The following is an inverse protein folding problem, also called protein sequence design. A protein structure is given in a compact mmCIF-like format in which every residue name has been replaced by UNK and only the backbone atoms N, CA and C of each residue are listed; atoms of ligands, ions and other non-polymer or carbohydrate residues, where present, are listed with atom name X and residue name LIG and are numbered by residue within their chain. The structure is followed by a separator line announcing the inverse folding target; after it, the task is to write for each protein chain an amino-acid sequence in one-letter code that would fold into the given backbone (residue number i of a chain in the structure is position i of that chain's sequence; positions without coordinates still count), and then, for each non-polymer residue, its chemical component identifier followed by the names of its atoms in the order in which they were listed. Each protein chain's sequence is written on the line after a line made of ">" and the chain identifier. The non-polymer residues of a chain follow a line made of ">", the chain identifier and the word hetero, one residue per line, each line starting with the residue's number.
data_IF_369455781373
#
_entry.id   IF_369455781373
#
_cell.length_a   1.000
_cell.length_b   1.000
_cell.length_c   1.000
_cell.angle_alpha   90.00
_cell.angle_beta   90.00
_cell.angle_gamma   90.00
#
_symmetry.space_group_name_H-M   'P 1'
#
loop_
_entity.id
_entity.type
_entity.pdbx_description
1 polymer ?
#
# COMPACT_ATOMS: atom_id res chain seq x y z
N UNK A 1 25.00 -21.10 1.44
CA UNK A 1 25.56 -20.48 0.36
C UNK A 1 23.97 -19.67 -0.29
N UNK A 2 23.21 -20.57 -1.24
CA UNK A 2 22.30 -19.96 -1.96
C UNK A 2 21.44 -18.74 -1.13
N UNK A 3 20.51 -19.16 -0.02
CA UNK A 3 20.06 -18.04 0.64
C UNK A 3 20.61 -16.73 0.83
N UNK A 4 22.15 -16.68 1.24
CA UNK A 4 22.77 -15.31 1.33
C UNK A 4 23.24 -15.25 0.03
N UNK A 5 23.19 -15.09 -1.10
CA UNK A 5 23.28 -14.97 -2.79
C UNK A 5 21.97 -14.33 -3.22
N UNK A 6 20.77 -15.15 -2.72
CA UNK A 6 19.44 -14.75 -3.18
C UNK A 6 19.76 -13.01 -2.44
N UNK A 7 19.88 -13.38 -1.25
CA UNK A 7 19.61 -11.69 -0.13
C UNK A 7 20.57 -10.70 -0.71
N UNK A 8 21.85 -10.83 -0.99
CA UNK A 8 22.89 -10.09 -1.70
C UNK A 8 22.35 -9.52 -3.57
N UNK A 9 21.75 -10.24 -3.76
CA UNK A 9 21.19 -9.88 -4.96
C UNK A 9 19.75 -8.92 -4.87
N UNK A 10 18.78 -9.48 -3.48
CA UNK A 10 17.86 -8.60 -3.40
C UNK A 10 18.09 -6.88 -2.88
N UNK A 11 19.28 -7.35 -1.96
CA UNK A 11 19.51 -5.94 -1.46
C UNK A 11 20.54 -5.19 -2.68
N UNK A 12 21.38 -6.03 -3.35
CA UNK A 12 22.02 -4.75 -4.91
C UNK A 12 20.34 -4.42 -5.84
N UNK A 13 19.75 -5.25 -5.79
CA UNK A 13 18.68 -4.58 -6.95
C UNK A 13 17.85 -3.47 -6.17
N UNK A 14 17.46 -3.69 -4.65
CA UNK A 14 17.00 -2.53 -4.07
C UNK A 14 17.74 -1.23 -4.10
N UNK A 15 18.65 -1.28 -3.87
CA UNK A 15 19.83 -0.25 -4.13
C UNK A 15 19.45 0.34 -5.23
N UNK A 16 19.94 0.01 -6.65
CA UNK A 16 19.67 0.22 -7.85
C UNK A 16 18.27 0.62 -8.00
N UNK A 17 17.63 0.45 -7.25
CA UNK A 17 15.79 1.07 -7.47
C UNK A 17 16.01 2.61 -6.92
N UNK A 18 16.70 2.58 -5.44
CA UNK A 18 16.37 3.61 -5.07
C UNK A 18 17.06 4.63 -5.55
N UNK A 19 18.50 4.21 -5.92
CA UNK A 19 19.80 5.12 -6.63
C UNK A 19 18.99 5.45 -8.52
N UNK A 20 17.85 4.29 -9.20
CA UNK A 20 17.23 5.18 -10.40
C UNK A 20 16.27 6.63 -9.82
N UNK A 21 15.87 6.20 -8.47
CA UNK A 21 14.25 7.66 -8.25
C UNK A 21 15.39 8.40 -7.91
N UNK A 22 16.65 8.17 -6.92
CA UNK A 22 16.99 9.96 -6.74
C UNK A 22 17.84 10.42 -8.14
N UNK A 23 18.12 9.57 -8.68
CA UNK A 23 18.79 10.16 -9.79
C UNK A 23 18.00 10.94 -11.17
N UNK A 24 16.18 9.90 -11.51
CA UNK A 24 15.28 10.02 -12.41
C UNK A 24 14.85 11.84 -12.20
N UNK A 25 15.31 12.72 -11.38
CA UNK A 25 14.50 14.42 -11.58
C UNK A 25 15.97 14.73 -11.98
N UNK A 26 17.25 14.30 -12.08
CA UNK A 26 18.32 14.88 -12.84
C UNK A 26 18.38 15.28 -13.98
N UNK A 27 19.82 16.19 -14.45
CA UNK A 27 20.20 16.61 -16.11
C UNK A 27 20.41 15.20 -16.52
N UNK A 28 21.69 14.64 -15.78
CA UNK A 28 21.98 13.24 -16.05
C UNK A 28 21.58 11.95 -16.68
N UNK A 29 20.31 11.96 -15.92
CA UNK A 29 19.35 11.20 -16.29
C UNK A 29 18.62 11.20 -17.54
N UNK A 30 17.97 12.64 -17.49
CA UNK A 30 17.00 12.94 -18.76
C UNK A 30 17.90 13.23 -19.43
N UNK A 31 19.20 13.79 -19.90
CA UNK A 31 19.46 13.91 -21.37
C UNK A 31 20.79 13.07 -21.69
N UNK A 32 21.04 12.13 -20.79
CA UNK A 32 22.50 10.94 -21.03
C UNK A 32 21.68 9.33 -20.93
N UNK A 33 21.19 9.34 -19.85
CA UNK A 33 21.00 8.02 -19.20
C UNK A 33 19.33 7.36 -19.76
N UNK A 34 18.42 7.97 -19.73
CA UNK A 34 17.32 7.37 -20.18
C UNK A 34 16.95 7.61 -21.63
N UNK A 35 17.86 8.54 -22.34
CA UNK A 35 17.48 8.50 -23.90
C UNK A 35 18.51 7.39 -24.23
N UNK A 36 19.83 6.66 -23.70
CA UNK A 36 20.69 5.58 -24.06
C UNK A 36 19.28 4.60 -23.44
N UNK A 37 19.04 4.63 -22.54
CA UNK A 37 18.49 3.21 -22.36
C UNK A 37 17.00 2.87 -23.12
N UNK A 38 16.28 4.09 -23.59
CA UNK A 38 15.35 4.27 -24.64
C UNK A 38 15.93 3.54 -25.95
N UNK A 39 17.23 3.99 -26.65
CA UNK A 39 17.51 3.79 -27.61
C UNK A 39 17.99 2.22 -27.90
N UNK A 40 18.20 1.66 -26.92
CA UNK A 40 18.13 -0.09 -26.85
C UNK A 40 16.60 -1.23 -26.29
N UNK A 41 15.69 -0.21 -25.53
CA UNK A 41 14.54 -0.69 -25.78
C UNK A 41 13.39 -0.58 -26.33
N UNK A 42 13.38 0.48 -27.16
CA UNK A 42 12.34 0.89 -28.16
C UNK A 42 12.69 -0.38 -28.66
N UNK A 43 11.51 -1.95 -28.54
CA UNK A 43 11.08 -2.41 -29.58
C UNK A 43 9.81 -2.77 -30.22
N UNK A 44 9.54 -3.12 -31.79
CA UNK A 44 8.10 -3.68 -31.97
C UNK A 44 7.11 -3.27 -31.12
N UNK A 45 7.07 -4.12 -30.09
CA UNK A 45 6.50 -4.76 -28.77
C UNK A 45 6.36 -4.17 -27.80
N UNK A 46 7.31 -3.17 -27.45
CA UNK A 46 7.33 -2.62 -25.85
C UNK A 46 6.90 -1.47 -26.24
N UNK A 47 7.34 -0.61 -27.81
CA UNK A 47 7.34 0.73 -27.88
C UNK A 47 8.24 2.12 -27.10
N UNK A 48 7.10 2.55 -26.89
CA UNK A 48 7.63 3.88 -26.03
C UNK A 48 7.75 3.52 -24.44
N UNK A 49 7.08 2.45 -23.76
CA UNK A 49 7.09 2.09 -22.39
C UNK A 49 7.98 0.89 -22.38
N UNK A 50 9.25 0.68 -23.18
CA UNK A 50 9.74 -0.58 -22.50
C UNK A 50 11.20 -0.12 -21.79
N UNK A 51 11.63 1.58 -22.14
CA UNK A 51 12.61 1.56 -21.53
C UNK A 51 12.20 2.23 -19.58
N UNK A 52 10.50 2.28 -19.22
CA UNK A 52 10.28 2.61 -17.90
C UNK A 52 9.82 1.06 -17.60
N UNK A 53 9.72 0.56 -18.51
CA UNK A 53 9.42 -1.41 -17.94
C UNK A 53 10.20 -1.53 -17.36
N UNK A 54 11.28 -1.69 -18.54
CA UNK A 54 13.06 -2.14 -17.72
C UNK A 54 13.38 -1.58 -16.08
N UNK A 55 13.25 -0.20 -16.40
CA UNK A 55 13.81 0.44 -15.15
C UNK A 55 12.45 0.48 -13.82
N UNK A 56 11.56 0.77 -13.92
CA UNK A 56 10.77 1.11 -12.97
C UNK A 56 9.83 -0.40 -12.68
N UNK A 57 9.14 -1.55 -13.80
CA UNK A 57 8.29 -1.94 -13.26
C UNK A 57 9.19 -3.82 -13.25
N UNK A 58 9.79 -4.08 -13.98
CA UNK A 58 11.19 -5.28 -13.91
C UNK A 58 11.76 -5.44 -12.86
N UNK A 59 12.81 -4.64 -11.86
CA UNK A 59 13.09 -4.94 -10.76
C UNK A 59 12.65 -4.84 -9.10
N UNK A 60 11.12 -4.25 -9.42
CA UNK A 60 10.18 -4.46 -8.13
C UNK A 60 9.60 -6.07 -8.26
N UNK A 61 9.26 -6.01 -9.45
CA UNK A 61 8.63 -7.71 -9.31
C UNK A 61 9.64 -8.78 -9.51
N UNK A 62 11.01 -8.41 -9.94
CA UNK A 62 12.26 -9.49 -9.68
C UNK A 62 12.01 -9.65 -8.51
N UNK A 63 12.00 -8.53 -7.60
CA UNK A 63 12.51 -9.01 -5.89
C UNK A 63 11.21 -9.45 -5.42
N UNK A 64 9.90 -9.32 -5.99
CA UNK A 64 8.62 -9.97 -5.19
C UNK A 64 8.92 -11.33 -5.77
N UNK A 65 9.25 -11.66 -7.21
CA UNK A 65 9.78 -12.84 -7.61
C UNK A 65 10.53 -14.01 -6.24
N UNK A 66 11.99 -13.29 -6.96
CA UNK A 66 13.06 -14.23 -5.95
C UNK A 66 13.00 -14.21 -4.55
N UNK A 67 11.83 -12.68 -4.34
CA UNK A 67 11.48 -12.96 -2.87
C UNK A 67 10.70 -14.05 -2.56
N UNK A 68 9.47 -14.47 -3.28
CA UNK A 68 8.77 -15.89 -2.88
C UNK A 68 9.85 -16.87 -2.97
N UNK A 69 10.55 -17.11 -3.79
CA UNK A 69 12.10 -18.40 -3.62
C UNK A 69 12.53 -18.10 -2.44
N UNK A 70 12.72 -17.16 -1.81
CA UNK A 70 13.77 -16.82 -1.16
C UNK A 70 13.00 -17.29 0.32
N UNK A 71 11.55 -16.76 0.72
CA UNK A 71 10.84 -17.49 1.33
C UNK A 71 10.64 -18.91 1.77
N UNK A 72 9.92 -19.32 0.36
CA UNK A 72 9.60 -20.26 0.45
C UNK A 72 11.43 -21.56 0.99
N UNK A 73 12.50 -20.92 0.64
CA UNK A 73 13.90 -21.50 0.96
C UNK A 73 13.93 -21.54 2.49
N UNK A 74 12.78 -20.58 2.80
CA UNK A 74 13.88 -20.25 4.81
C UNK A 74 12.37 -20.85 5.04
N UNK A 75 11.30 -20.90 4.97
CA UNK A 75 10.34 -21.73 5.72
C UNK A 75 10.60 -23.05 5.74
N UNK A 76 11.42 -24.26 5.06
CA UNK A 76 11.97 -25.51 4.55
C UNK A 76 12.52 -25.82 5.59
N UNK A 77 13.43 -24.14 6.77
CA UNK A 77 14.31 -25.44 7.10
C UNK A 77 13.56 -24.53 8.80
N UNK A 78 13.51 -25.57 9.22
CA UNK A 78 12.66 -25.62 10.95
C UNK A 78 13.89 -24.60 11.92
N UNK A 79 15.15 -24.73 11.60
CA UNK A 79 16.18 -24.14 12.16
C UNK A 79 16.35 -22.72 12.17
N UNK A 80 15.87 -21.69 12.19
CA UNK A 80 16.11 -20.15 12.18
C UNK A 80 14.87 -19.71 14.02
N UNK A 81 14.69 -20.73 14.35
CA UNK A 81 13.57 -20.41 15.48
C UNK A 81 14.38 -20.31 16.68
N UNK A 82 15.81 -20.29 16.56
CA UNK A 82 16.58 -20.69 17.33
C UNK A 82 17.93 -19.27 17.77
N UNK A 83 18.09 -18.37 16.26
CA UNK A 83 19.62 -18.75 16.34
C UNK A 83 19.25 -16.47 16.66
N UNK A 84 18.32 -16.12 16.97
CA UNK A 84 18.25 -14.63 17.18
C UNK A 84 18.54 -14.23 18.69
N UNK A 85 19.31 -15.07 19.75
CA UNK A 85 19.06 -14.67 21.00
C UNK A 85 20.62 -14.01 21.33
N UNK A 86 21.24 -13.04 20.30
CA UNK A 86 22.28 -12.47 20.33
C UNK A 86 21.91 -11.37 19.51
N UNK A 87 21.10 -10.31 19.79
CA UNK A 87 21.07 -9.13 18.79
C UNK A 87 21.43 -8.08 20.13
N UNK A 88 22.90 -7.26 19.45
CA UNK A 88 23.58 -6.11 19.94
C UNK A 88 22.47 -4.53 20.36
N UNK A 89 22.62 -4.80 21.73
CA UNK A 89 21.92 -3.87 22.61
C UNK A 89 21.65 -2.65 21.88
N UNK A 90 22.29 -1.67 20.68
CA UNK A 90 22.42 -0.80 20.41
C UNK A 90 21.46 -0.76 19.03
N UNK A 91 20.45 -1.89 18.46
CA UNK A 91 20.05 -1.31 17.24
C UNK A 91 18.17 -2.29 18.09
N UNK A 92 18.72 -2.49 19.52
CA UNK A 92 17.03 -2.26 20.25
C UNK A 92 16.47 -1.10 20.38
N UNK A 93 17.58 0.09 20.41
CA UNK A 93 16.75 1.44 21.52
C UNK A 93 16.22 2.07 19.67
N UNK A 94 16.52 1.96 18.39
CA UNK A 94 16.33 2.09 17.43
C UNK A 94 14.59 1.74 16.83
N UNK A 95 14.28 0.31 17.45
CA UNK A 95 13.30 -0.28 17.28
C UNK A 95 11.78 0.00 18.26
N UNK A 96 12.32 0.62 19.61
CA UNK A 96 11.13 1.43 20.57
C UNK A 96 10.31 2.48 19.64
N UNK A 97 9.30 2.53 20.46
CA UNK A 97 8.47 3.37 19.91
C UNK A 97 9.05 5.20 20.62
N UNK A 98 9.16 6.21 19.11
CA UNK A 98 9.76 7.33 19.31
C UNK A 98 8.52 8.42 19.31
N UNK A 99 7.42 8.12 18.80
CA UNK A 99 6.25 9.13 18.51
C UNK A 99 5.29 7.85 19.12
N UNK A 100 4.40 7.99 19.84
CA UNK A 100 3.58 7.65 20.54
C UNK A 100 2.11 8.40 20.98
N UNK A 101 1.99 9.23 20.32
CA UNK A 101 0.56 10.05 19.74
C UNK A 101 0.85 11.28 18.83
N UNK A 102 0.22 11.24 17.82
CA UNK A 102 0.35 11.97 16.43
C UNK A 102 -0.25 11.96 15.50
N UNK A 103 -0.46 12.55 14.28
CA UNK A 103 -0.96 12.63 12.78
C UNK A 103 0.04 11.53 12.47
N UNK A 104 1.14 10.86 12.65
CA UNK A 104 1.68 9.85 12.08
C UNK A 104 1.10 8.02 13.18
N UNK A 105 0.73 8.52 14.29
CA UNK A 105 0.44 7.11 14.93
C UNK A 105 1.82 6.78 16.07
N UNK A 106 1.77 5.70 15.96
CA UNK A 106 2.79 5.09 16.77
C UNK A 106 4.33 4.68 15.62
N UNK A 107 5.25 5.34 15.81
CA UNK A 107 6.28 5.11 14.72
C UNK A 107 7.10 4.77 15.95
N UNK A 108 8.49 4.12 15.17
CA UNK A 108 9.93 3.71 15.52
C UNK A 108 10.66 4.47 15.20
N UNK A 109 11.75 4.72 15.95
CA UNK A 109 13.29 5.93 14.89
C UNK A 109 13.60 5.27 13.75
N UNK A 110 13.55 3.65 13.47
CA UNK A 110 13.93 3.23 11.77
C UNK A 110 12.88 3.77 11.04
N UNK A 111 11.48 3.85 11.56
CA UNK A 111 10.61 4.11 10.43
C UNK A 111 10.38 6.11 10.53
N UNK A 112 10.92 6.56 11.35
CA UNK A 112 10.64 8.08 11.02
C UNK A 112 12.39 8.45 10.53
N UNK A 113 13.00 7.75 10.47
CA UNK A 113 14.42 7.86 9.87
C UNK A 113 13.72 7.50 8.00
N UNK A 114 13.26 6.69 8.23
CA UNK A 114 12.70 5.94 6.12
C UNK A 114 11.52 7.18 6.10
N UNK A 115 10.46 7.50 6.85
CA UNK A 115 10.01 8.63 6.37
C UNK A 115 10.67 9.74 5.81
N UNK A 116 11.79 10.54 7.04
CA UNK A 116 12.39 11.42 6.61
C UNK A 116 13.28 11.42 5.32
N UNK A 117 13.33 10.01 5.02
CA UNK A 117 14.19 10.11 4.14
C UNK A 117 13.87 10.21 2.79
N UNK A 118 11.87 9.27 2.66
CA UNK A 118 11.38 9.53 1.76
C UNK A 118 11.22 11.03 1.53
N UNK A 119 10.58 11.90 2.56
CA UNK A 119 10.15 13.24 2.23
C UNK A 119 11.19 13.99 1.32
N UNK A 120 12.44 13.54 2.26
CA UNK A 120 13.85 14.44 1.07
C UNK A 120 13.84 14.05 -0.27
N UNK A 121 13.52 12.66 -0.32
CA UNK A 121 13.02 12.36 -1.82
C UNK A 121 12.31 13.38 -2.64
N UNK A 122 11.17 13.53 -2.15
CA UNK A 122 9.95 14.37 -2.79
C UNK A 122 10.38 15.66 -3.02
N UNK A 123 11.13 16.30 -1.92
CA UNK A 123 11.65 17.61 -2.30
C UNK A 123 13.01 18.10 -2.92
N UNK A 124 14.30 16.99 -2.73
CA UNK A 124 14.95 16.74 -3.70
C UNK A 124 14.48 16.93 -5.31
N UNK A 125 13.74 15.84 -5.39
CA UNK A 125 12.78 15.85 -7.18
C UNK A 125 12.34 16.70 -7.21
N UNK A 126 11.25 17.76 -6.37
CA UNK A 126 11.09 19.12 -7.08
C UNK A 126 11.49 19.68 -7.28
N UNK A 127 12.76 20.14 -6.39
CA UNK A 127 13.96 20.83 -6.25
C UNK A 127 14.73 20.36 -7.90
N UNK A 128 15.37 19.47 -7.73
CA UNK A 128 15.76 19.52 -9.24
C UNK A 128 15.00 19.46 -10.61
N UNK A 129 14.00 18.68 -10.36
CA UNK A 129 12.83 19.28 -11.38
C UNK A 129 12.29 20.52 -12.02
N UNK A 130 12.48 21.41 -10.64
CA UNK A 130 12.45 23.11 -10.62
C UNK A 130 13.37 23.84 -11.13
N UNK A 131 14.24 23.26 -10.97
CA UNK A 131 16.07 24.22 -11.50
C UNK A 131 16.07 24.03 -13.01
N UNK A 132 15.75 23.17 -12.76
CA UNK A 132 16.03 22.58 -14.37
C UNK A 132 14.86 23.26 -15.40
N UNK A 133 13.91 22.93 -14.90
CA UNK A 133 12.76 23.70 -15.73
C UNK A 133 12.62 25.00 -15.57
N UNK A 134 13.38 25.65 -14.67
CA UNK A 134 13.56 27.82 -14.43
C UNK A 134 14.50 28.34 -15.55
N UNK A 135 15.60 27.30 -15.43
CA UNK A 135 16.50 27.60 -16.34
C UNK A 135 15.90 27.90 -17.81
N UNK A 136 14.95 27.41 -18.43
CA UNK A 136 14.85 27.32 -19.65
C UNK A 136 13.93 28.67 -19.93
N UNK A 137 12.95 28.96 -18.69
CA UNK A 137 12.06 30.13 -18.52
C UNK A 137 12.31 31.46 -18.69
N UNK A 138 12.24 31.98 -19.86
CA UNK A 138 12.23 33.40 -20.05
C UNK A 138 11.46 34.51 -20.60
N UNK A 139 11.35 35.51 -20.65
CA UNK A 139 10.34 36.46 -21.43
C UNK A 139 9.42 35.88 -23.05
N UNK A 140 11.39 35.38 -23.62
CA UNK A 140 10.80 35.07 -24.60
C UNK A 140 9.74 33.33 -25.39
N UNK A 141 10.43 32.54 -24.62
CA UNK A 141 9.85 30.90 -24.77
C UNK A 141 8.54 31.29 -23.71
N UNK A 142 8.44 32.33 -22.87
CA UNK A 142 6.79 32.43 -22.11
C UNK A 142 6.36 32.84 -23.56
N UNK A 143 6.61 34.38 -23.96
CA UNK A 143 5.83 34.56 -24.53
C UNK A 143 5.36 34.16 -26.45
N UNK A 144 6.18 32.99 -26.10
CA UNK A 144 6.55 31.57 -27.36
C UNK A 144 4.59 31.05 -26.90
N UNK A 145 4.75 31.08 -26.03
CA UNK A 145 3.13 30.28 -25.62
C UNK A 145 1.92 31.18 -24.83
N UNK A 146 2.09 31.92 -25.46
CA UNK A 146 0.91 33.50 -25.13
C UNK A 146 1.10 33.64 -23.15
N UNK A 147 2.04 33.21 -22.27
CA UNK A 147 2.17 33.00 -21.26
C UNK A 147 3.02 34.21 -20.54
N UNK A 148 2.82 34.53 -19.74
CA UNK A 148 4.13 35.76 -18.66
C UNK A 148 4.46 34.92 -18.04
N UNK A 149 5.86 35.21 -17.97
CA UNK A 149 6.91 34.49 -17.24
C UNK A 149 6.61 33.96 -15.27
N UNK A 150 5.41 34.08 -14.78
CA UNK A 150 5.14 33.64 -13.27
C UNK A 150 4.10 32.56 -13.91
N UNK A 151 3.22 32.32 -15.10
CA UNK A 151 2.58 31.47 -15.64
C UNK A 151 2.63 30.75 -15.92
N UNK A 152 3.55 30.35 -16.65
CA UNK A 152 5.15 29.12 -17.39
C UNK A 152 5.77 28.34 -16.23
N UNK A 153 6.17 29.10 -15.17
CA UNK A 153 6.67 28.91 -14.00
C UNK A 153 5.77 28.17 -13.13
N UNK A 154 4.53 29.03 -12.92
CA UNK A 154 3.49 27.79 -12.36
C UNK A 154 2.97 26.64 -13.04
N UNK A 155 2.82 26.78 -14.33
CA UNK A 155 2.05 25.44 -15.18
C UNK A 155 3.55 24.41 -15.22
N UNK A 156 4.75 24.97 -15.21
CA UNK A 156 6.24 24.26 -15.22
C UNK A 156 6.26 23.64 -13.69
N UNK A 157 5.53 24.14 -12.51
CA UNK A 157 5.84 23.57 -11.04
C UNK A 157 4.60 22.40 -10.77
N UNK A 158 3.07 22.73 -11.68
CA UNK A 158 2.42 22.37 -11.15
C UNK A 158 2.29 20.50 -11.90
N UNK A 159 3.09 20.66 -13.36
CA UNK A 159 3.93 19.10 -13.92
C UNK A 159 4.52 18.50 -12.95
N UNK A 160 5.35 19.37 -12.34
CA UNK A 160 6.58 19.01 -11.03
C UNK A 160 6.07 18.00 -9.96
N UNK A 161 4.70 18.84 -9.57
CA UNK A 161 3.99 18.35 -8.66
C UNK A 161 3.45 16.61 -9.42
N UNK A 162 2.94 16.81 -10.60
CA UNK A 162 2.58 15.41 -10.78
C UNK A 162 3.04 14.40 -11.30
N UNK A 163 4.58 14.84 -11.41
CA UNK A 163 5.60 13.95 -11.63
C UNK A 163 5.82 13.49 -10.32
N UNK A 164 6.28 14.39 -9.29
CA UNK A 164 6.74 13.73 -7.53
C UNK A 164 5.57 13.02 -7.10
N UNK A 165 4.38 13.30 -7.24
CA UNK A 165 3.25 12.14 -7.07
C UNK A 165 3.32 11.28 -7.27
N UNK A 166 3.44 10.41 -8.72
CA UNK A 166 3.97 9.48 -8.81
C UNK A 166 4.97 9.08 -8.38
N UNK A 167 5.87 9.44 -8.06
CA UNK A 167 6.73 8.57 -7.18
C UNK A 167 5.89 8.01 -5.84
N UNK A 168 4.92 8.76 -4.93
CA UNK A 168 4.34 8.50 -4.22
C UNK A 168 2.97 7.09 -4.31
N UNK A 169 2.41 7.69 -5.60
CA UNK A 169 1.43 6.08 -6.30
C UNK A 169 2.38 5.14 -6.40
N UNK A 170 3.46 5.42 -6.76
CA UNK A 170 4.56 3.85 -7.06
C UNK A 170 4.44 3.06 -5.91
N UNK A 171 4.80 3.69 -4.85
CA UNK A 171 4.69 2.94 -3.57
C UNK A 171 3.55 2.94 -2.83
N UNK A 172 2.16 3.30 -3.14
CA UNK A 172 0.90 3.31 -2.26
C UNK A 172 0.21 2.14 -2.55
N UNK A 173 0.74 1.07 -3.19
CA UNK A 173 -0.12 0.13 -3.21
C UNK A 173 0.48 -1.39 -2.49
N UNK A 174 1.67 -0.99 -2.31
CA UNK A 174 2.94 -2.46 -1.37
C UNK A 174 2.48 -2.81 -0.26
N UNK A 175 1.99 -1.24 0.63
CA UNK A 175 1.66 -1.74 1.91
C UNK A 175 0.48 -2.70 2.18
N UNK A 176 -0.61 -2.48 1.22
CA UNK A 176 -1.93 -3.37 1.21
C UNK A 176 -2.10 -4.36 0.40
N UNK A 177 -0.88 -5.14 -0.17
CA UNK A 177 -0.91 -6.33 -0.60
C UNK A 177 -0.52 -7.28 0.29
N UNK A 178 -1.49 -7.77 0.94
CA UNK A 178 -1.22 -8.60 2.48
C UNK A 178 -0.50 -9.51 2.11
N UNK A 179 -0.83 -10.63 1.57
CA UNK A 179 0.14 -11.66 0.59
C UNK A 179 1.28 -11.48 0.40
N UNK A 180 1.79 -10.26 -0.06
CA UNK A 180 3.03 -10.18 -1.20
C UNK A 180 4.29 -10.69 -0.29
N UNK A 181 5.14 -11.02 -1.17
CA UNK A 181 6.44 -11.53 -0.68
C UNK A 181 7.45 -10.13 -0.34
N UNK A 182 7.08 -8.98 -1.07
CA UNK A 182 8.00 -7.70 -0.41
C UNK A 182 7.65 -7.52 0.94
N UNK A 183 6.08 -7.29 1.62
CA UNK A 183 6.22 -7.17 2.86
C UNK A 183 6.93 -8.12 3.68
N UNK A 184 6.88 -9.20 3.87
CA UNK A 184 7.44 -10.68 4.51
C UNK A 184 8.99 -10.70 4.50
N UNK A 185 9.77 -10.04 3.10
CA UNK A 185 11.15 -9.62 2.84
C UNK A 185 11.86 -8.40 4.06
N UNK A 186 10.60 -7.35 3.94
CA UNK A 186 10.95 -6.58 4.88
C UNK A 186 10.79 -6.92 6.86
N UNK A 187 10.65 -7.94 6.97
CA UNK A 187 10.15 -8.19 7.90
C UNK A 187 8.36 -7.19 8.58
N UNK A 188 8.11 -7.24 7.98
CA UNK A 188 7.04 -6.07 8.00
C UNK A 188 5.55 -6.66 7.83
N UNK A 189 4.67 -6.73 8.50
CA UNK A 189 3.38 -7.01 8.87
C UNK A 189 2.43 -6.16 8.14
N UNK A 190 1.15 -7.09 7.43
CA UNK A 190 0.13 -6.40 6.63
C UNK A 190 -0.25 -5.30 7.44
N UNK A 191 -0.92 -5.40 8.81
CA UNK A 191 -1.51 -4.71 9.62
C UNK A 191 -0.64 -3.48 9.81
N UNK A 192 0.89 -3.63 10.40
CA UNK A 192 1.39 -2.51 10.45
C UNK A 192 1.99 -1.47 9.22
N UNK A 193 1.71 -2.25 8.13
CA UNK A 193 2.20 -1.84 6.73
C UNK A 193 0.76 -0.30 6.64
N UNK A 194 -0.24 -0.82 7.13
CA UNK A 194 -1.33 0.00 6.65
C UNK A 194 -1.53 1.57 7.32
N UNK A 195 -0.72 2.01 7.98
CA UNK A 195 0.04 2.91 8.67
C UNK A 195 1.06 3.99 7.11
N UNK A 196 1.69 3.51 6.20
CA UNK A 196 2.50 3.40 5.24
C UNK A 196 1.15 3.83 4.00
N UNK A 197 0.64 3.27 3.84
CA UNK A 197 -0.80 3.39 3.00
C UNK A 197 -1.72 4.81 3.60
N UNK A 198 -1.48 5.12 4.47
CA UNK A 198 -2.47 5.96 4.71
C UNK A 198 -1.31 7.54 4.58
N UNK A 199 0.08 7.45 4.94
CA UNK A 199 1.20 8.12 4.66
C UNK A 199 0.98 8.64 2.94
N UNK A 200 1.58 8.04 2.45
CA UNK A 200 1.55 7.76 0.93
C UNK A 200 0.31 8.31 0.42
N UNK A 201 -1.05 7.89 0.70
CA UNK A 201 -1.97 8.71 0.40
C UNK A 201 -2.22 9.70 0.67
N UNK A 202 -2.39 10.31 1.85
CA UNK A 202 -2.04 11.80 2.30
C UNK A 202 -1.17 12.15 1.17
N UNK A 203 0.32 12.03 0.93
CA UNK A 203 1.15 12.83 -0.02
C UNK A 203 0.85 12.68 -1.46
N UNK A 204 -0.06 12.22 -1.81
CA UNK A 204 0.02 11.88 -3.38
C UNK A 204 -1.22 12.33 -3.37
N UNK A 205 -2.09 12.38 -2.77
CA UNK A 205 -3.29 13.69 -2.84
C UNK A 205 -2.95 14.99 -2.40
N UNK A 206 -2.33 15.41 -1.49
CA UNK A 206 -1.76 16.63 -1.74
C UNK A 206 -1.23 17.39 -2.79
N UNK A 207 -0.26 16.50 -3.58
CA UNK A 207 0.49 16.95 -4.87
C UNK A 207 -0.15 16.58 -6.03
N UNK A 208 -1.16 15.75 -6.10
CA UNK A 208 -1.94 15.97 -7.29
C UNK A 208 -2.80 16.81 -7.13
N UNK A 209 -3.65 17.48 -5.91
CA UNK A 209 -4.32 18.37 -5.51
C UNK A 209 -3.82 19.81 -6.07
N UNK A 210 -2.07 19.82 -5.71
CA UNK A 210 -1.83 21.05 -6.31
C UNK A 210 -1.20 20.95 -7.59
N UNK A 211 -0.69 20.05 -8.11
CA UNK A 211 -0.92 19.57 -9.70
C UNK A 211 -2.01 20.42 -10.32
N UNK A 212 -3.18 19.98 -10.20
CA UNK A 212 -4.22 20.09 -11.00
C UNK A 212 -4.43 21.63 -10.25
N UNK A 213 -4.69 22.45 -8.92
CA UNK A 213 -4.77 23.87 -8.83
C UNK A 213 -3.60 24.59 -9.28
N UNK A 214 -2.69 24.51 -9.79
CA UNK A 214 -1.59 25.47 -10.92
C UNK A 214 -2.29 25.26 -12.19
N UNK A 215 -2.70 24.50 -12.11
CA UNK A 215 -2.65 24.41 -14.06
C UNK A 215 -4.74 25.49 -13.96
N UNK A 216 -5.21 24.63 -13.06
CA UNK A 216 -6.43 25.81 -12.92
C UNK A 216 -6.08 27.29 -12.53
N UNK A 217 -5.43 27.88 -11.56
CA UNK A 217 -5.15 28.98 -12.07
C UNK A 217 -4.65 29.39 -13.30
N UNK A 218 -3.50 29.32 -13.49
CA UNK A 218 -3.45 29.62 -15.01
C UNK A 218 -4.36 29.48 -16.31
N UNK A 219 -5.12 28.51 -15.78
CA UNK A 219 -5.75 28.72 -16.89
C UNK A 219 -7.10 29.55 -16.95
N UNK A 220 -7.54 29.43 -15.83
CA UNK A 220 -8.48 30.76 -15.15
C UNK A 220 -8.51 31.83 -15.58
N UNK A 221 -6.62 32.08 -14.92
CA UNK A 221 -5.99 33.58 -15.47
C UNK A 221 -6.24 33.63 -16.84
N UNK A 222 -5.52 33.11 -17.71
CA UNK A 222 -5.41 33.14 -19.48
C UNK A 222 -6.72 33.05 -20.51
N UNK A 223 -7.93 32.26 -19.81
CA UNK A 223 -8.99 32.43 -20.22
C UNK A 223 -9.39 31.37 -21.22
N UNK A 224 -7.97 30.19 -21.28
CA UNK A 224 -7.86 28.93 -21.88
C UNK A 224 -9.00 27.73 -20.74
N UNK A 225 -10.01 27.85 -20.78
CA UNK A 225 -10.69 27.12 -20.54
C UNK A 225 -11.19 25.86 -21.34
N UNK A 226 -11.16 26.30 -22.48
CA UNK A 226 -11.14 25.01 -23.21
C UNK A 226 -10.45 23.87 -23.34
N UNK A 227 -9.50 23.90 -22.51
CA UNK A 227 -8.10 23.24 -21.50
C UNK A 227 -8.24 22.19 -21.14
N UNK A 228 -9.72 22.14 -20.24
CA UNK A 228 -10.12 21.71 -19.15
C UNK A 228 -10.79 20.45 -19.92
N UNK A 229 -11.54 20.49 -20.56
CA UNK A 229 -12.27 19.82 -21.75
C UNK A 229 -11.35 19.01 -22.94
N UNK A 230 -10.09 18.88 -22.89
CA UNK A 230 -9.20 18.50 -23.88
C UNK A 230 -9.30 16.85 -23.44
N UNK A 231 -9.80 15.82 -24.35
CA UNK A 231 -9.45 14.55 -24.27
C UNK A 231 -8.35 14.19 -25.84
N UNK A 232 -7.08 13.93 -25.65
CA UNK A 232 -6.01 13.67 -26.60
C UNK A 232 -6.15 12.13 -26.73
N UNK A 233 -6.57 11.75 -27.48
CA UNK A 233 -6.25 9.95 -28.42
C UNK A 233 -4.56 9.58 -27.98
N UNK A 234 -3.60 10.67 -27.98
CA UNK A 234 -2.24 10.06 -27.84
C UNK A 234 -1.58 11.51 -26.65
N UNK A 235 -1.04 11.53 -25.86
CA UNK A 235 -0.18 12.29 -24.56
C UNK A 235 -1.35 12.28 -23.36
N UNK A 236 -1.41 13.09 -23.01
CA UNK A 236 -1.83 14.01 -21.76
C UNK A 236 -3.57 13.91 -22.09
N UNK A 237 -4.76 13.37 -21.25
CA UNK A 237 -5.61 13.62 -21.63
C UNK A 237 -6.26 14.51 -20.00
N UNK A 238 -6.69 15.61 -20.53
CA UNK A 238 -7.16 16.74 -19.22
C UNK A 238 -8.32 16.25 -18.40
N UNK A 239 -9.47 16.04 -19.27
CA UNK A 239 -10.55 15.32 -18.09
C UNK A 239 -10.55 13.95 -17.59
N UNK A 240 -9.44 13.65 -18.26
CA UNK A 240 -9.25 12.09 -17.44
C UNK A 240 -8.63 11.95 -16.24
N UNK A 241 -7.48 13.19 -16.23
CA UNK A 241 -7.44 13.56 -15.28
C UNK A 241 -7.76 14.52 -14.24
N UNK A 242 -8.90 15.42 -14.50
CA UNK A 242 -9.86 15.76 -13.92
C UNK A 242 -10.96 14.41 -12.93
N UNK A 243 -11.10 13.48 -13.97
CA UNK A 243 -12.25 12.13 -13.20
C UNK A 243 -11.42 11.43 -11.93
N UNK A 244 -10.16 11.76 -12.88
CA UNK A 244 -9.07 10.80 -11.54
C UNK A 244 -9.34 11.31 -10.32
N UNK A 245 -8.71 12.80 -10.50
CA UNK A 245 -8.92 13.89 -9.12
C UNK A 245 -10.08 13.32 -8.21
N UNK A 246 -11.15 13.47 -9.07
CA UNK A 246 -12.42 13.77 -8.50
C UNK A 246 -12.72 12.27 -7.55
N UNK A 247 -12.58 11.08 -8.14
CA UNK A 247 -12.23 9.90 -7.49
C UNK A 247 -11.37 9.92 -6.12
N UNK A 248 -10.53 10.66 -6.50
CA UNK A 248 -8.94 10.85 -5.82
C UNK A 248 -9.63 11.52 -4.33
N UNK A 249 -10.17 12.78 -4.38
CA UNK A 249 -10.78 14.02 -3.16
C UNK A 249 -12.17 12.97 -2.81
N UNK A 250 -13.13 12.25 -3.67
CA UNK A 250 -13.93 11.27 -2.85
C UNK A 250 -13.30 10.62 -1.66
N UNK A 251 -12.38 9.95 -2.19
CA UNK A 251 -11.91 8.68 -1.37
C UNK A 251 -10.83 9.68 -0.46
N UNK A 252 -10.45 10.77 -0.57
CA UNK A 252 -9.71 11.27 0.43
C UNK A 252 -10.53 11.98 2.00
N UNK A 253 -11.53 12.45 1.30
CA UNK A 253 -12.56 13.26 2.38
C UNK A 253 -12.84 12.13 3.26
N UNK A 254 -13.03 11.08 2.54
CA UNK A 254 -14.08 9.98 3.36
C UNK A 254 -12.70 8.89 4.63
N UNK A 255 -11.76 9.27 4.11
CA UNK A 255 -10.57 8.64 5.22
C UNK A 255 -10.49 9.66 6.27
N UNK A 256 -11.25 10.66 6.37
CA UNK A 256 -10.93 11.45 7.53
C UNK A 256 -11.22 10.41 8.99
N UNK A 257 -10.46 10.90 9.70
CA UNK A 257 -10.73 9.89 11.39
C UNK A 257 -11.99 10.14 11.80
N UNK A 258 -12.95 11.43 11.54
CA UNK A 258 -14.30 11.66 11.78
C UNK A 258 -15.02 10.79 10.88
N UNK A 259 -15.02 11.07 9.90
CA UNK A 259 -16.10 10.35 8.61
C UNK A 259 -15.66 8.89 8.85
N UNK A 260 -14.64 8.73 8.65
CA UNK A 260 -14.07 7.02 8.33
C UNK A 260 -14.76 6.14 9.90
N UNK A 261 -14.69 6.59 11.10
CA UNK A 261 -15.11 5.86 12.19
C UNK A 261 -16.70 6.26 12.49
N UNK A 262 -17.29 7.03 11.89
CA UNK A 262 -18.37 7.25 12.40
C UNK A 262 -19.49 6.44 11.05
N UNK A 263 -18.74 6.56 10.25
CA UNK A 263 -19.51 6.34 8.92
C UNK A 263 -18.53 5.54 8.24
N UNK A 264 -18.17 4.32 8.46
CA UNK A 264 -17.07 3.66 8.01
C UNK A 264 -18.03 2.36 6.85
N UNK A 265 -19.61 2.24 6.77
CA UNK A 265 -19.81 1.90 5.37
C UNK A 265 -19.17 3.17 4.02
N UNK A 266 -19.51 4.38 4.58
CA UNK A 266 -19.56 5.66 3.49
C UNK A 266 -17.69 5.30 3.15
N UNK A 267 -17.20 5.61 4.00
CA UNK A 267 -15.83 5.42 3.85
C UNK A 267 -15.55 4.10 2.92
N UNK A 268 -15.73 2.73 3.49
CA UNK A 268 -15.71 1.55 2.78
C UNK A 268 -16.20 1.45 1.33
N UNK A 269 -17.42 2.05 0.54
CA UNK A 269 -17.66 2.10 -0.45
C UNK A 269 -17.61 2.64 -1.20
N UNK A 270 -17.13 4.48 -0.38
CA UNK A 270 -16.27 5.39 -1.30
C UNK A 270 -15.25 4.68 -1.89
N UNK A 271 -14.04 4.01 -0.87
CA UNK A 271 -12.84 3.94 -1.26
C UNK A 271 -12.24 2.91 -2.29
N UNK A 272 -13.54 2.43 -2.74
CA UNK A 272 -13.60 1.23 -4.06
C UNK A 272 -13.38 1.68 -5.32
N UNK A 273 -13.63 3.43 -5.29
CA UNK A 273 -13.13 4.35 -6.98
C UNK A 273 -11.95 4.67 -6.79
N UNK A 274 -11.08 3.46 -6.16
CA UNK A 274 -9.22 3.12 -6.67
C UNK A 274 -9.75 3.04 -7.72
N UNK A 275 -10.57 2.07 -8.10
CA UNK A 275 -10.58 1.45 -9.64
C UNK A 275 -10.77 2.43 -10.69
N UNK A 276 -11.97 3.62 -10.20
CA UNK A 276 -11.77 4.83 -11.13
C UNK A 276 -10.54 5.46 -11.34
N UNK A 277 -10.42 6.35 -9.98
CA UNK A 277 -8.83 6.69 -9.99
C UNK A 277 -7.89 6.03 -11.00
N UNK A 278 -7.34 4.72 -10.74
CA UNK A 278 -6.28 4.19 -11.51
C UNK A 278 -6.48 4.12 -12.99
N UNK A 279 -7.93 3.64 -13.41
CA UNK A 279 -8.36 3.57 -14.88
C UNK A 279 -8.35 5.01 -15.53
N UNK A 280 -8.89 6.23 -14.92
CA UNK A 280 -8.53 7.20 -15.46
C UNK A 280 -7.24 8.12 -15.59
N UNK A 281 -6.26 7.56 -14.37
CA UNK A 281 -4.85 7.88 -14.53
C UNK A 281 -4.28 7.37 -16.05
N UNK A 282 -4.56 6.17 -15.57
CA UNK A 282 -3.92 5.00 -16.98
C UNK A 282 -4.38 6.62 -18.75
N UNK A 283 -5.41 6.43 -18.71
CA UNK A 283 -5.88 7.32 -19.42
C UNK A 283 -5.30 8.73 -19.47
N UNK A 284 -5.32 9.78 -18.41
CA UNK A 284 -4.55 10.78 -18.10
C UNK A 284 -2.75 10.92 -18.89
N UNK A 285 -2.22 10.12 -18.47
CA UNK A 285 -0.73 10.01 -18.52
C UNK A 285 -0.02 9.09 -19.69
N UNK A 286 -1.17 8.15 -20.02
CA UNK A 286 -0.67 7.03 -21.02
C UNK A 286 0.36 6.20 -20.70
N UNK A 287 0.09 4.62 -20.73
CA UNK A 287 0.81 3.51 -20.68
C UNK A 287 1.84 3.51 -20.07
N UNK A 288 2.92 4.40 -20.97
CA UNK A 288 4.52 4.31 -20.40
C UNK A 288 4.67 4.63 -19.42
N UNK A 289 3.88 5.73 -19.01
CA UNK A 289 4.29 6.66 -17.86
C UNK A 289 3.65 6.03 -16.24
N UNK A 290 2.34 4.68 -16.87
CA UNK A 290 1.56 4.20 -15.58
C UNK A 290 2.67 3.06 -15.57
N UNK A 291 3.76 2.55 -16.31
CA UNK A 291 4.39 1.95 -15.87
C UNK A 291 5.69 1.79 -14.95
N UNK A 292 5.82 3.14 -14.34
CA UNK A 292 6.09 3.81 -12.96
C UNK A 292 5.49 3.32 -11.71
N UNK A 293 3.68 3.54 -11.28
CA UNK A 293 3.01 3.19 -10.86
C UNK A 293 3.23 1.67 -10.69
N UNK A 294 2.63 1.01 -12.00
CA UNK A 294 2.27 -0.30 -12.52
C UNK A 294 2.76 -1.42 -11.71
N UNK A 295 4.29 -1.64 -11.19
CA UNK A 295 4.73 -3.32 -9.99
C UNK A 295 3.62 -3.00 -8.92
N UNK A 296 3.90 -1.94 -8.31
CA UNK A 296 2.97 -2.07 -7.11
C UNK A 296 1.20 -2.39 -7.26
N UNK A 297 0.73 -1.53 -8.09
CA UNK A 297 -1.00 -2.05 -8.58
C UNK A 297 -0.67 -3.15 -9.06
N UNK A 298 0.03 -3.78 -9.81
CA UNK A 298 -0.20 -5.55 -10.41
C UNK A 298 0.26 -6.57 -9.32
N UNK A 299 1.10 -6.23 -8.28
CA UNK A 299 1.21 -6.67 -6.95
C UNK A 299 0.19 -7.23 -6.23
N UNK A 300 -0.76 -5.84 -6.09
CA UNK A 300 -1.62 -5.94 -5.19
C UNK A 300 -2.99 -6.34 -6.22
N UNK A 301 -2.96 -6.26 -7.48
CA UNK A 301 -4.26 -7.54 -8.39
C UNK A 301 -3.92 -8.66 -7.97
N UNK A 302 -2.58 -9.18 -8.15
CA UNK A 302 -2.18 -10.72 -7.64
C UNK A 302 -2.34 -11.14 -6.38
N UNK A 303 -2.28 -10.07 -5.60
CA UNK A 303 -2.36 -10.46 -4.07
C UNK A 303 -4.20 -10.77 -3.92
N UNK A 304 -5.38 -9.34 -4.61
CA UNK A 304 -6.48 -9.28 -4.09
C UNK A 304 -6.79 -10.65 -4.87
N UNK A 305 -6.55 -10.82 -5.98
CA UNK A 305 -6.70 -12.34 -6.98
C UNK A 305 -6.85 -13.45 -5.84
N UNK A 306 -5.29 -13.60 -5.57
CA UNK A 306 -5.05 -14.91 -4.58
C UNK A 306 -6.19 -15.10 -3.26
N UNK A 307 -6.58 -13.88 -2.54
CA UNK A 307 -7.27 -13.67 -1.60
C UNK A 307 -8.92 -14.43 -1.98
N UNK A 308 -9.19 -13.62 -3.57
CA UNK A 308 -10.65 -14.05 -3.82
C UNK A 308 -10.48 -15.57 -4.26
N UNK A 309 -9.48 -16.05 -4.54
CA UNK A 309 -9.40 -17.63 -4.62
C UNK A 309 -9.45 -18.28 -3.29
N UNK A 310 -8.74 -17.63 -1.83
CA UNK A 310 -8.98 -18.13 -0.77
C UNK A 310 -10.19 -18.16 -0.74
N UNK A 311 -10.98 -16.75 -0.53
CA UNK A 311 -12.55 -16.76 0.30
C UNK A 311 -13.31 -17.65 -0.32
N UNK A 312 -13.53 -18.30 -1.75
CA UNK A 312 -13.88 -19.12 -2.20
C UNK A 312 -14.22 -20.50 -1.35
N UNK A 313 -13.56 -20.58 -0.23
CA UNK A 313 -13.35 -21.65 0.61
C UNK A 313 -14.05 -21.12 1.95
N UNK A 314 -15.55 -22.03 2.38
CA UNK A 314 -16.17 -22.09 3.13
C UNK A 314 -15.70 -23.06 4.42
N UNK A 315 -16.00 -22.37 5.85
CA UNK A 315 -15.18 -23.28 6.89
C UNK A 315 -16.39 -23.73 7.57
N UNK A 316 -16.22 -25.36 8.30
CA UNK A 316 -17.25 -25.63 8.57
C UNK A 316 -17.58 -24.70 10.23
N UNK A 317 -18.38 -24.43 11.08
CA UNK A 317 -18.73 -24.15 12.34
C UNK A 317 -18.67 -25.15 13.16
N UNK A 318 -17.84 -25.21 13.99
CA UNK A 318 -18.07 -26.22 15.13
C UNK A 318 -18.61 -26.27 16.02
N UNK A 319 -18.69 -24.92 16.62
CA UNK A 319 -19.51 -24.36 17.89
C UNK A 319 -19.49 -22.76 17.78
N UNK A 320 -20.95 -22.38 18.03
CA UNK A 320 -20.73 -20.43 18.66
C UNK A 320 -21.66 -20.94 19.47
N UNK A 321 -21.05 -19.69 20.57
CA UNK A 321 -21.62 -19.16 21.83
C UNK A 321 -21.75 -17.68 22.16
N UNK A 322 -22.99 -17.41 22.67
CA UNK A 322 -23.17 -15.61 22.83
C UNK A 322 -22.80 -16.08 24.38
N UNK A 323 -21.98 -15.04 24.83
CA UNK A 323 -21.28 -14.79 26.17
C UNK A 323 -22.28 -13.80 26.74
N UNK A 324 -22.39 -13.72 27.76
CA UNK A 324 -23.13 -12.42 29.07
C UNK A 324 -22.13 -10.84 28.34
N UNK A 325 -21.21 -10.93 27.95
CA UNK A 325 -20.58 -9.52 27.84
C UNK A 325 -21.16 -9.02 26.18
N UNK A 326 -21.77 -9.60 25.91
CA UNK A 326 -21.96 -8.56 24.46
C UNK A 326 -21.41 -9.68 23.36
N UNK A 327 -20.60 -10.75 23.78
CA UNK A 327 -19.38 -11.07 22.76
C UNK A 327 -19.92 -12.60 22.42
N UNK A 328 -19.80 -12.79 21.26
CA UNK A 328 -20.14 -14.03 20.50
C UNK A 328 -18.52 -14.82 20.53
N UNK A 329 -18.97 -15.84 20.68
CA UNK A 329 -17.13 -16.78 20.91
C UNK A 329 -17.63 -17.67 19.40
N UNK A 330 -16.76 -17.98 18.65
CA UNK A 330 -16.88 -18.81 17.28
C UNK A 330 -15.75 -20.15 17.09
N UNK A 331 -15.75 -21.25 16.87
CA UNK A 331 -15.22 -22.22 16.79
C UNK A 331 -15.14 -23.01 15.49
N UNK A 332 -14.18 -22.78 14.91
CA UNK A 332 -14.07 -23.20 13.31
C UNK A 332 -13.59 -24.78 13.17
N UNK A 333 -13.39 -25.37 12.27
CA UNK A 333 -12.43 -26.62 12.00
C UNK A 333 -11.53 -26.28 11.25
N UNK A 334 -10.29 -26.68 11.77
CA UNK A 334 -8.78 -26.19 10.92
C UNK A 334 -8.13 -27.56 10.65
N UNK A 335 -7.42 -27.26 9.37
CA UNK A 335 -6.73 -28.23 9.22
C UNK A 335 -5.68 -28.33 9.54
N UNK A 336 -5.02 -29.21 10.28
CA UNK A 336 -3.68 -29.58 11.54
C UNK A 336 -2.53 -28.99 10.62
N UNK A 337 -1.82 -29.40 8.75
CA UNK A 337 -1.19 -28.25 8.42
C UNK A 337 -1.06 -26.98 9.11
N UNK A 338 -2.52 -26.29 9.21
CA UNK A 338 -2.22 -24.66 9.34
C UNK A 338 -1.72 -23.79 10.33
N UNK A 339 -0.69 -23.59 10.33
CA UNK A 339 0.19 -22.90 11.78
C UNK A 339 -0.16 -21.40 11.88
N UNK A 340 -0.30 -21.34 13.10
CA UNK A 340 -0.72 -19.59 13.35
C UNK A 340 -0.01 -19.61 15.05
N UNK A 341 -0.24 -18.16 15.44
CA UNK A 341 0.49 -18.18 16.64
C UNK A 341 -0.64 -17.31 17.18
N UNK A 342 -1.03 -17.42 18.44
CA UNK A 342 -2.18 -16.53 18.98
C UNK A 342 -1.74 -14.92 18.89
N UNK A 343 -2.36 -13.99 18.45
CA UNK A 343 -2.32 -12.65 18.30
C UNK A 343 -2.52 -12.18 16.76
N UNK A 344 -2.34 -13.62 15.76
CA UNK A 344 -2.74 -14.02 14.56
C UNK A 344 -3.90 -12.97 13.96
N UNK A 345 -3.92 -12.64 12.58
CA UNK A 345 -5.80 -12.12 12.59
C UNK A 345 -6.01 -12.92 11.08
N UNK A 346 -7.04 -13.32 11.30
CA UNK A 346 -8.39 -13.65 10.32
C UNK A 346 -9.21 -12.67 10.03
N UNK A 347 -9.45 -12.70 8.50
CA UNK A 347 -10.65 -11.67 7.95
C UNK A 347 -11.71 -13.04 7.59
N UNK A 348 -13.07 -12.48 8.16
CA UNK A 348 -14.23 -13.26 8.43
C UNK A 348 -15.05 -13.06 7.20
N UNK A 349 -15.76 -13.12 6.63
CA UNK A 349 -16.97 -12.73 5.71
C UNK A 349 -18.61 -13.87 5.74
N UNK A 350 -19.36 -13.42 6.39
CA UNK A 350 -20.31 -14.06 6.36
C UNK A 350 -21.41 -13.34 5.06
N UNK A 351 -22.17 -14.19 4.36
CA UNK A 351 -22.56 -13.91 3.25
C UNK A 351 -23.84 -13.88 3.48
N UNK A 352 -24.57 -14.17 4.76
CA UNK A 352 -25.84 -13.68 4.76
C UNK A 352 -26.24 -12.41 5.94
N UNK A 353 -25.29 -11.85 5.90
CA UNK A 353 -25.62 -10.71 6.43
C UNK A 353 -24.64 -9.67 5.54
N UNK A 354 -23.58 -9.71 4.80
CA UNK A 354 -22.82 -9.34 3.49
C UNK A 354 -22.18 -9.91 2.77
N UNK A 355 -22.31 -9.99 1.71
CA UNK A 355 -21.56 -10.77 0.38
C UNK A 355 -20.14 -9.92 0.36
N UNK A 356 -19.90 -8.39 0.69
CA UNK A 356 -18.79 -7.82 0.26
C UNK A 356 -17.97 -7.44 1.64
N UNK A 357 -18.85 -7.28 3.11
CA UNK A 357 -17.85 -7.04 3.60
C UNK A 357 -17.10 -8.17 4.15
N UNK A 358 -15.28 -7.89 4.35
CA UNK A 358 -14.50 -8.71 5.30
C UNK A 358 -14.13 -7.82 6.55
N UNK A 359 -14.16 -8.30 7.81
CA UNK A 359 -13.90 -8.31 8.78
C UNK A 359 -12.43 -8.55 9.50
N UNK A 360 -11.77 -8.06 10.07
CA UNK A 360 -10.53 -8.83 11.17
C UNK A 360 -10.67 -9.02 12.27
N UNK A 361 -10.64 -10.04 12.69
CA UNK A 361 -10.68 -10.75 13.95
C UNK A 361 -9.16 -11.08 14.72
N UNK A 362 -8.91 -11.00 15.81
CA UNK A 362 -7.70 -11.93 16.50
C UNK A 362 -7.98 -13.13 16.66
N UNK A 363 -7.18 -14.09 16.30
CA UNK A 363 -7.06 -15.37 16.84
C UNK A 363 -6.94 -15.93 18.50
N UNK A 364 -7.90 -16.41 18.96
CA UNK A 364 -7.89 -16.35 20.30
C UNK A 364 -7.14 -17.86 20.61
N UNK A 365 -7.33 -18.88 19.78
CA UNK A 365 -6.58 -20.36 20.17
C UNK A 365 -5.23 -20.87 19.75
N UNK A 366 -4.20 -21.26 19.90
CA UNK A 366 -3.28 -21.59 19.64
C UNK A 366 -2.90 -22.68 18.81
N UNK A 367 -2.47 -22.77 17.46
CA UNK A 367 -2.41 -23.90 16.53
C UNK A 367 -1.58 -25.06 16.78
N UNK A 368 -0.49 -24.93 18.09
CA UNK A 368 -0.08 -26.21 18.91
C UNK A 368 -0.51 -26.71 19.69
N UNK A 369 -1.73 -25.92 20.74
CA UNK A 369 -2.14 -26.67 21.43
C UNK A 369 -4.38 -27.21 21.36
N UNK A 370 -4.57 -26.19 19.78
CA UNK A 370 -5.90 -27.41 19.39
C UNK A 370 -5.56 -27.18 17.79
N UNK A 371 -5.12 -28.12 17.63
CA UNK A 371 -4.75 -28.60 16.39
C UNK A 371 -5.70 -28.49 15.45
N UNK A 372 -6.86 -28.80 15.82
CA UNK A 372 -7.75 -28.63 14.42
C UNK A 372 -9.11 -27.88 15.10
N UNK A 373 -8.64 -26.82 15.82
CA UNK A 373 -9.55 -25.81 16.28
C UNK A 373 -9.08 -24.42 16.01
N UNK A 374 -9.99 -23.47 15.44
CA UNK A 374 -9.38 -22.43 15.21
C UNK A 374 -10.39 -21.36 15.99
N UNK A 375 -10.38 -20.58 17.08
CA UNK A 375 -11.50 -19.83 17.88
C UNK A 375 -11.28 -18.91 17.89
N UNK A 376 -12.19 -17.62 18.20
CA UNK A 376 -12.57 -16.39 17.71
C UNK A 376 -12.85 -15.62 18.68
N UNK A 377 -13.36 -14.45 18.91
CA UNK A 377 -14.15 -13.71 19.86
C UNK A 377 -14.43 -12.30 19.28
N UNK A 378 -15.42 -12.57 19.14
CA UNK A 378 -16.18 -11.27 18.25
C UNK A 378 -17.09 -10.67 19.46
N UNK A 379 -17.05 -8.92 19.37
CA UNK A 379 -17.37 -7.93 20.70
C UNK A 379 -18.50 -7.34 18.99
N UNK A 380 -19.59 -7.11 19.84
CA UNK A 380 -20.74 -6.28 19.29
C UNK A 380 -20.46 -4.98 18.95
N UNK A 381 -20.10 -4.45 18.26
CA UNK A 381 -19.10 -3.40 17.74
C UNK A 381 -19.80 -3.11 16.40
N UNK A 382 -20.40 -2.42 15.93
CA UNK A 382 -21.11 -2.48 14.83
C UNK A 382 -22.24 -2.85 13.91
N UNK A 383 -22.74 -1.77 13.01
CA UNK A 383 -24.09 -2.68 12.41
C UNK A 383 -23.39 -4.15 12.34
N UNK A 384 -22.30 -4.87 11.29
CA UNK A 384 -22.11 -6.47 10.89
C UNK A 384 -22.05 -6.60 11.91
N UNK A 385 -21.70 -6.58 13.54
CA UNK A 385 -21.55 -7.67 14.53
C UNK A 385 -22.70 -7.61 15.47
N UNK A 386 -23.40 -6.61 14.98
CA UNK A 386 -25.01 -6.71 15.92
C UNK A 386 -25.71 -7.74 15.44
N UNK A 387 -25.62 -7.54 14.05
CA UNK A 387 -26.30 -8.41 12.81
C UNK A 387 -25.77 -9.68 13.25
N UNK A 388 -24.67 -10.31 13.56
CA UNK A 388 -24.02 -11.22 13.74
C UNK A 388 -24.96 -11.71 15.06
N UNK A 389 -24.79 -11.00 15.93
CA UNK A 389 -25.13 -10.97 17.46
C UNK A 389 -26.95 -11.85 17.73
N UNK A 390 -27.13 -10.65 16.36
CA UNK A 390 -28.78 -11.39 16.72
C UNK A 390 -28.79 -12.61 15.96
N UNK A 391 -28.62 -12.54 14.66
CA UNK A 391 -28.53 -13.93 14.21
C UNK A 391 -28.59 -14.82 14.99
N UNK A 392 -27.26 -15.25 15.38
CA UNK A 392 -26.65 -16.25 16.93
C UNK A 392 -27.71 -16.27 17.88
N UNK A 393 -28.52 -15.57 18.62
CA UNK A 393 -29.13 -14.76 19.89
C UNK A 393 -30.07 -15.88 19.55
N UNK A 394 -30.98 -15.63 17.64
CA UNK A 394 -31.96 -16.07 17.33
C UNK A 394 -32.13 -17.85 17.15
N UNK A 395 -31.48 -18.28 16.07
CA UNK A 395 -31.37 -19.26 15.70
C UNK A 395 -30.68 -19.96 16.98
N UNK A 396 -31.47 -21.11 16.93
CA UNK A 396 -31.27 -22.73 17.97
C UNK A 396 -30.76 -23.59 17.10
N UNK A 397 -30.04 -23.42 15.82
CA UNK A 397 -29.14 -24.22 15.19
C UNK A 397 -28.14 -23.88 14.70
N UNK A 398 -26.96 -24.39 14.78
CA UNK A 398 -25.49 -23.70 14.53
C UNK A 398 -25.38 -23.73 13.12
N UNK A 399 -25.78 -25.16 12.04
CA UNK A 399 -26.17 -25.81 11.01
C UNK A 399 -25.61 -25.36 9.65
N UNK A 400 -26.34 -23.62 9.37
CA UNK A 400 -26.53 -23.03 8.29
C UNK A 400 -25.69 -21.74 8.34
N UNK A 401 -24.92 -21.90 9.29
CA UNK A 401 -24.00 -20.42 8.86
C UNK A 401 -22.71 -20.60 8.05
N UNK A 402 -23.02 -20.33 6.63
CA UNK A 402 -21.87 -20.07 5.83
C UNK A 402 -21.13 -19.33 6.61
N UNK A 403 -19.78 -19.39 6.67
CA UNK A 403 -18.54 -18.74 6.94
C UNK A 403 -17.58 -18.63 6.08
N UNK A 404 -16.84 -18.08 5.33
CA UNK A 404 -15.96 -17.56 4.09
C UNK A 404 -14.20 -16.83 5.57
N UNK A 405 -13.52 -17.44 5.38
CA UNK A 405 -12.24 -17.08 6.22
C UNK A 405 -11.09 -16.89 5.05
N UNK A 406 -10.24 -15.76 5.23
CA UNK A 406 -9.17 -15.31 4.61
C UNK A 406 -7.93 -14.76 5.90
N UNK A 407 -6.68 -15.65 5.41
CA UNK A 407 -6.08 -15.54 6.07
C UNK A 407 -5.69 -16.71 7.04
N UNK A 408 -4.90 -17.49 7.76
CA UNK A 408 -4.30 -16.18 8.44
C UNK A 408 -3.43 -15.19 8.72
N UNK A 409 -3.33 -14.08 9.20
CA UNK A 409 -1.94 -13.25 8.91
C UNK A 409 -1.48 -12.42 10.32
N UNK A 410 -0.54 -12.50 10.49
CA UNK A 410 0.66 -12.33 11.72
C UNK A 410 1.83 -12.62 11.71
N UNK A 411 2.39 -11.77 12.58
CA UNK A 411 4.17 -12.11 12.44
C UNK A 411 4.30 -13.56 13.15
N UNK A 412 5.02 -14.06 11.65
CA UNK A 412 5.45 -15.37 12.49
C UNK A 412 6.32 -15.99 13.85
N UNK A 413 6.71 -14.62 14.42
CA UNK A 413 7.23 -14.46 15.54
C UNK A 413 6.64 -14.05 17.27
N UNK A 414 6.63 -14.14 18.29
CA UNK A 414 6.17 -13.92 19.42
C UNK A 414 7.23 -12.63 19.83
N UNK A 415 7.99 -12.02 19.06
CA UNK A 415 9.13 -10.76 20.12
C UNK A 415 8.24 -9.82 20.62
N UNK A 416 7.24 -9.29 19.68
CA UNK A 416 6.53 -8.58 20.55
C UNK A 416 5.87 -9.14 22.27
N UNK A 417 6.09 -9.73 22.24
CA UNK A 417 5.41 -10.28 23.87
C UNK A 417 6.37 -10.24 24.71
N UNK A 418 7.79 -10.90 24.50
CA UNK A 418 8.56 -11.38 24.95
C UNK A 418 9.28 -9.89 25.70
N UNK A 419 8.95 -8.81 24.78
CA UNK A 419 9.16 -7.29 25.52
C UNK A 419 8.48 -6.97 25.81
N UNK A 420 7.25 -7.34 26.33
CA UNK A 420 6.16 -6.83 26.98
C UNK A 420 6.08 -7.37 28.20
N UNK A 421 6.50 -8.40 28.82
CA UNK A 421 6.13 -9.66 29.51
C UNK A 421 7.33 -8.89 30.74
N UNK A 422 9.01 -8.79 30.12
CA UNK A 422 9.72 -8.40 30.73
C UNK A 422 9.63 -6.91 31.49
N UNK A 423 8.46 -6.07 30.92
CA UNK A 423 7.40 -4.97 31.78
C UNK A 423 6.64 -4.67 33.02
N UNK A 424 6.32 -6.40 32.94
CA UNK A 424 5.57 -6.15 33.98
C UNK A 424 5.57 -7.15 35.11
N UNK A 425 7.13 -7.55 35.64
CA UNK A 425 7.31 -7.93 36.34
C UNK A 425 8.04 -6.91 37.23
N UNK A 426 7.20 -5.71 37.37
CA UNK A 426 7.27 -4.92 38.96
C UNK A 426 6.01 -4.63 39.56
N UNK A 427 5.88 -4.92 40.56
CA UNK A 427 4.94 -4.27 41.43
C UNK A 427 3.81 -5.65 41.73
N UNK A 428 3.36 -6.22 43.13
CA UNK A 428 2.31 -6.65 43.93
C UNK A 428 1.36 -5.52 43.55
#
# INVERSE_FOLDING_TARGET
>A
MVKSEIRMVLLLVFMGIIMIFVMMPTTTFKKVWFPSIKAKTQSTYFGSAGARLLIYTFPMLFIAALGCVYLHLTKNNEDIYKKSDKENNRISIWKTPVLVKGPLGIVTGTELAFFIMFIALLVWSFASYLVMSFETINKKTAAKLGLTVWQDKLESAGLRFGLVGNIGLSFLFFPVARGSSMLALLGLTSEASIKYHIWLGHIAMVLFTAHGLCYAIVWGNTGHLHAFISWRKADISVVAGEVALICGLAMWVTVIPRIRRNMFEVFFYTHHLYIGFVAFFVFHVGFAYTCIMLPGFYLFMVDRYLRFLQSRRQIRLLSSRVLPCDTVELNFLKDPALRYISTSIVFINIPSISKIQWHPFTITSNSNLEPEKLSLMIKKEGSWSQKLHQILSTASSVDHLDVCIEGPYGPASTHFMRSASKHRTITY
#
